data_IF_005084570531
#
_entry.id   IF_005084570531
#
_cell.length_a   1.000
_cell.length_b   1.000
_cell.length_c   1.000
_cell.angle_alpha   90.00
_cell.angle_beta   90.00
_cell.angle_gamma   90.00
#
_symmetry.space_group_name_H-M   'P 1'
#
loop_
_entity.id
_entity.type
_entity.pdbx_description
1 polymer ?
#
# COMPACT_ATOMS: atom_id res chain seq x y z
N UNK A 1 -23.56 -27.32 93.46
CA UNK A 1 -23.92 -28.55 93.06
C UNK A 1 -23.69 -29.17 91.54
N UNK A 2 -23.19 -30.56 91.45
CA UNK A 2 -23.22 -31.28 90.09
C UNK A 2 -24.02 -30.84 89.15
N UNK A 3 -24.43 -30.79 87.66
CA UNK A 3 -24.77 -31.68 87.00
C UNK A 3 -24.09 -31.65 85.74
N UNK A 4 -23.46 -31.85 85.11
CA UNK A 4 -23.17 -32.23 83.60
C UNK A 4 -24.24 -32.42 82.73
N UNK A 5 -24.50 -32.45 81.42
CA UNK A 5 -25.29 -33.09 80.22
C UNK A 5 -24.82 -32.43 79.37
N UNK A 6 -24.54 -33.92 78.76
CA UNK A 6 -23.50 -33.80 77.57
C UNK A 6 -24.16 -34.12 76.21
N UNK A 7 -24.10 -33.42 75.21
CA UNK A 7 -24.26 -33.98 73.76
C UNK A 7 -23.77 -32.70 72.74
N UNK A 8 -24.02 -33.56 71.65
CA UNK A 8 -22.16 -34.13 70.59
C UNK A 8 -22.11 -32.88 69.28
N UNK A 9 -20.90 -33.74 69.24
CA UNK A 9 -19.51 -33.08 68.43
C UNK A 9 -20.93 -32.64 67.09
N UNK A 10 -20.67 -32.01 66.48
CA UNK A 10 -21.42 -31.76 65.12
C UNK A 10 -19.74 -31.64 64.21
N UNK A 11 -19.22 -32.27 63.69
CA UNK A 11 -18.13 -31.83 62.53
C UNK A 11 -18.67 -31.17 61.44
N UNK A 12 -17.90 -29.41 61.39
CA UNK A 12 -18.82 -29.00 60.27
C UNK A 12 -17.77 -28.73 59.10
N UNK A 13 -17.97 -29.69 58.03
CA UNK A 13 -16.68 -29.62 56.97
C UNK A 13 -17.00 -28.63 56.37
N UNK A 14 -15.89 -27.81 56.45
CA UNK A 14 -15.14 -26.56 55.57
C UNK A 14 -15.23 -27.10 54.21
N UNK A 15 -16.50 -26.29 52.91
CA UNK A 15 -16.86 -26.53 52.14
C UNK A 15 -15.70 -25.09 51.27
N UNK A 16 -14.60 -24.91 50.69
CA UNK A 16 -13.65 -23.86 50.16
C UNK A 16 -14.57 -23.95 48.63
N UNK A 17 -15.70 -22.75 48.56
CA UNK A 17 -16.15 -22.43 47.48
C UNK A 17 -14.61 -21.73 46.67
N UNK A 18 -14.44 -22.02 45.52
CA UNK A 18 -13.57 -21.09 44.33
C UNK A 18 -14.39 -20.49 43.81
N UNK A 19 -14.21 -19.15 44.52
CA UNK A 19 -15.20 -18.45 43.66
C UNK A 19 -14.03 -18.40 42.09
N UNK A 20 -14.81 -18.69 40.97
CA UNK A 20 -14.42 -18.44 39.74
C UNK A 20 -14.54 -16.51 39.72
N UNK A 21 -13.28 -16.32 39.31
CA UNK A 21 -12.77 -14.59 38.81
C UNK A 21 -13.94 -14.84 37.42
N UNK A 22 -15.14 -14.02 37.83
CA UNK A 22 -15.98 -13.45 36.71
C UNK A 22 -15.16 -12.65 36.04
N UNK A 23 -14.88 -12.64 34.83
CA UNK A 23 -14.06 -11.81 33.44
C UNK A 23 -15.27 -11.12 33.15
N UNK A 24 -15.20 -9.64 33.53
CA UNK A 24 -16.47 -9.12 33.50
C UNK A 24 -16.52 -8.90 31.73
N UNK A 25 -17.40 -9.62 31.59
CA UNK A 25 -17.65 -10.11 29.48
C UNK A 25 -18.21 -8.87 29.01
N UNK A 26 -18.63 -7.73 29.26
CA UNK A 26 -19.28 -6.91 28.31
C UNK A 26 -18.28 -5.72 27.81
N UNK A 27 -16.96 -5.44 27.87
CA UNK A 27 -16.40 -4.56 27.58
C UNK A 27 -15.06 -4.79 26.54
N UNK A 28 -15.23 -5.66 25.74
CA UNK A 28 -14.43 -6.24 24.40
C UNK A 28 -15.75 -6.65 23.53
N UNK A 29 -16.28 -5.41 23.03
CA UNK A 29 -17.14 -5.60 21.28
C UNK A 29 -17.87 -4.65 21.27
N UNK A 30 -16.92 -3.49 20.95
CA UNK A 30 -17.52 -2.44 20.15
C UNK A 30 -16.52 -1.59 19.98
N UNK A 31 -15.64 -2.52 19.44
CA UNK A 31 -15.05 -1.94 17.71
C UNK A 31 -15.15 -2.76 17.16
N UNK A 32 -16.12 -2.01 15.95
CA UNK A 32 -16.53 -2.75 14.55
C UNK A 32 -15.27 -3.13 13.85
N UNK A 33 -14.44 -4.45 14.31
CA UNK A 33 -13.90 -5.56 12.65
C UNK A 33 -14.86 -6.27 12.57
N UNK A 34 -16.10 -6.13 10.96
CA UNK A 34 -16.48 -6.52 10.59
C UNK A 34 -15.53 -7.37 9.61
N UNK A 35 -15.30 -8.62 9.59
CA UNK A 35 -14.74 -9.21 8.83
C UNK A 35 -15.08 -9.02 6.87
N UNK A 36 -13.95 -8.17 6.53
CA UNK A 36 -14.12 -7.98 4.94
C UNK A 36 -14.21 -9.21 4.27
N UNK A 37 -15.60 -9.99 4.73
CA UNK A 37 -15.76 -10.89 3.63
C UNK A 37 -16.90 -10.62 2.74
N UNK A 38 -16.23 -10.57 1.19
CA UNK A 38 -17.52 -10.31 0.17
C UNK A 38 -18.58 -11.04 0.11
N UNK A 39 -19.62 -10.94 0.20
CA UNK A 39 -20.87 -11.67 -0.42
C UNK A 39 -20.77 -11.45 -1.96
N UNK A 40 -21.12 -12.69 -2.48
CA UNK A 40 -21.14 -13.10 -3.93
C UNK A 40 -22.44 -13.72 -4.14
N UNK A 41 -23.15 -12.88 -5.50
CA UNK A 41 -24.58 -13.49 -5.70
C UNK A 41 -23.78 -15.02 -6.26
N UNK A 42 -25.00 -15.79 -5.52
CA UNK A 42 -24.85 -17.24 -5.70
C UNK A 42 -26.03 -18.30 -6.54
N UNK A 43 -27.25 -16.92 -7.03
CA UNK A 43 -28.57 -17.81 -7.70
C UNK A 43 -28.17 -17.87 -8.68
N UNK A 44 -28.79 -18.28 -9.85
CA UNK A 44 -29.15 -18.53 -11.28
C UNK A 44 -28.72 -17.21 -12.41
N UNK A 45 -27.77 -17.13 -12.76
CA UNK A 45 -27.22 -16.33 -13.85
C UNK A 45 -28.23 -16.67 -15.18
N UNK A 46 -28.78 -15.60 -15.63
CA UNK A 46 -29.27 -15.30 -16.99
C UNK A 46 -28.21 -15.13 -18.42
N UNK A 47 -27.17 -14.92 -17.92
CA UNK A 47 -25.72 -14.05 -18.91
C UNK A 47 -24.32 -14.40 -17.71
N UNK A 48 -23.72 -15.73 -18.68
CA UNK A 48 -22.65 -15.63 -17.66
C UNK A 48 -21.62 -15.00 -18.86
N UNK A 49 -20.73 -13.75 -18.16
CA UNK A 49 -19.44 -13.45 -18.96
C UNK A 49 -18.58 -13.94 -19.04
N UNK A 50 -17.78 -14.54 -20.24
CA UNK A 50 -16.24 -14.96 -20.42
C UNK A 50 -15.30 -13.98 -19.68
N UNK A 51 -14.15 -14.85 -18.89
CA UNK A 51 -13.04 -14.46 -18.58
C UNK A 51 -12.74 -13.34 -19.41
N UNK A 52 -12.68 -13.38 -21.01
CA UNK A 52 -11.59 -12.45 -21.87
C UNK A 52 -12.56 -11.40 -22.30
N UNK A 53 -14.35 -11.46 -21.67
CA UNK A 53 -15.04 -10.74 -21.95
C UNK A 53 -14.52 -9.40 -20.54
N UNK A 54 -14.46 -9.80 -19.43
CA UNK A 54 -14.56 -9.25 -18.30
C UNK A 54 -13.16 -8.79 -18.22
N UNK A 55 -11.83 -9.38 -19.09
CA UNK A 55 -10.65 -8.76 -19.04
C UNK A 55 -10.76 -7.48 -19.93
N UNK A 56 -11.65 -7.78 -20.98
CA UNK A 56 -11.35 -6.66 -22.38
C UNK A 56 -12.15 -5.32 -21.07
N UNK A 57 -12.81 -5.41 -20.33
CA UNK A 57 -13.54 -3.99 -19.49
C UNK A 57 -12.70 -3.45 -18.82
N UNK A 58 -11.48 -4.04 -17.74
CA UNK A 58 -10.64 -3.56 -17.91
C UNK A 58 -8.86 -2.84 -18.67
N UNK A 59 -9.32 -3.74 -19.50
CA UNK A 59 -8.09 -3.58 -20.59
C UNK A 59 -8.71 -2.49 -21.84
N UNK A 60 -10.10 -2.32 -21.62
CA UNK A 60 -9.98 -1.07 -22.17
C UNK A 60 -9.98 -0.26 -21.82
N UNK A 61 -10.46 0.21 -20.81
CA UNK A 61 -10.27 1.40 -19.60
C UNK A 61 -9.07 1.61 -19.93
N UNK A 62 -7.82 0.77 -19.35
CA UNK A 62 -6.53 0.91 -18.76
C UNK A 62 -5.75 1.26 -20.26
N UNK A 63 -6.18 0.96 -21.63
CA UNK A 63 -5.45 1.41 -22.97
C UNK A 63 -6.15 3.00 -23.04
N UNK A 64 -6.79 3.52 -22.32
CA UNK A 64 -7.52 4.60 -22.60
C UNK A 64 -6.59 5.86 -21.91
N UNK A 65 -6.43 4.96 -20.43
CA UNK A 65 -5.42 6.33 -19.84
C UNK A 65 -3.58 5.91 -20.09
N UNK A 66 -3.77 4.76 -20.14
CA UNK A 66 -2.27 4.82 -20.92
C UNK A 66 -1.51 5.79 -22.17
N UNK A 67 -2.66 6.55 -23.05
CA UNK A 67 -2.63 7.58 -23.88
C UNK A 67 -1.70 8.46 -23.10
N UNK A 68 -2.07 8.69 -22.03
CA UNK A 68 -2.08 9.90 -21.65
C UNK A 68 -2.23 9.98 -19.70
N UNK A 69 -1.04 8.94 -19.39
CA UNK A 69 -0.53 8.91 -17.75
C UNK A 69 -0.61 10.28 -16.71
N UNK A 70 -0.18 10.90 -17.51
CA UNK A 70 0.08 12.47 -16.86
C UNK A 70 -1.07 13.29 -16.61
N UNK A 71 -1.89 13.58 -17.92
CA UNK A 71 -3.32 14.13 -17.86
C UNK A 71 -4.21 13.68 -17.36
N UNK A 72 -5.17 14.21 -16.31
CA UNK A 72 -6.19 13.82 -16.12
C UNK A 72 -7.30 13.59 -17.16
N UNK A 73 -8.33 12.44 -16.71
CA UNK A 73 -9.42 12.05 -17.57
C UNK A 73 -10.10 11.28 -17.73
N UNK A 74 -11.19 11.15 -17.70
CA UNK A 74 -12.69 10.25 -17.94
C UNK A 74 -12.68 9.35 -18.80
N UNK A 75 -13.30 7.97 -18.43
CA UNK A 75 -12.74 7.10 -19.87
C UNK A 75 -13.97 5.98 -19.30
N UNK A 76 -15.23 6.29 -20.13
CA UNK A 76 -16.32 5.74 -19.95
C UNK A 76 -16.28 4.51 -21.12
N UNK A 77 -16.79 3.18 -20.66
CA UNK A 77 -17.10 2.29 -21.39
C UNK A 77 -18.63 1.84 -21.01
N UNK A 78 -19.24 2.39 -22.29
CA UNK A 78 -20.76 1.74 -22.71
C UNK A 78 -21.93 2.21 -21.48
N UNK A 79 -21.30 3.14 -20.46
CA UNK A 79 -22.31 3.71 -19.43
C UNK A 79 -22.11 2.98 -18.00
N UNK A 80 -21.49 1.59 -18.58
CA UNK A 80 -21.28 0.25 -17.02
C UNK A 80 -20.28 0.66 -16.07
N UNK A 81 -19.17 1.27 -16.76
CA UNK A 81 -17.94 1.28 -16.17
C UNK A 81 -17.38 2.11 -16.51
N UNK A 82 -16.78 3.53 -15.49
CA UNK A 82 -16.24 4.89 -15.87
C UNK A 82 -14.58 4.55 -15.16
N UNK A 83 -13.61 5.06 -15.39
CA UNK A 83 -12.13 5.14 -14.39
C UNK A 83 -12.34 6.94 -15.04
N UNK A 84 -12.05 7.11 -14.03
CA UNK A 84 -11.57 8.77 -13.16
C UNK A 84 -10.49 8.78 -13.66
N UNK A 85 -8.97 9.06 -14.25
CA UNK A 85 -7.46 9.26 -13.78
C UNK A 85 -7.44 10.61 -13.72
N UNK A 86 -7.39 10.53 -12.18
CA UNK A 86 -7.67 11.82 -11.39
C UNK A 86 -5.27 11.94 -10.81
N UNK A 87 -5.14 12.70 -11.74
CA UNK A 87 -3.49 13.46 -11.14
C UNK A 87 -3.63 14.72 -12.09
N UNK A 88 -2.82 15.29 -10.83
CA UNK A 88 -1.71 16.74 -10.64
C UNK A 88 -0.21 16.54 -10.21
N UNK A 89 0.27 16.92 -11.68
CA UNK A 89 1.78 16.83 -11.49
C UNK A 89 2.56 17.93 -10.90
N UNK A 90 1.91 18.97 -10.33
CA UNK A 90 2.31 20.57 -9.59
C UNK A 90 2.54 20.22 -8.74
N UNK A 91 1.37 19.63 -7.61
CA UNK A 91 1.43 19.50 -6.43
C UNK A 91 2.15 18.08 -6.14
N UNK A 92 3.47 18.04 -4.96
CA UNK A 92 3.98 16.77 -4.72
C UNK A 92 3.40 16.33 -3.52
N UNK A 93 2.49 16.78 -2.27
CA UNK A 93 1.92 15.77 -1.12
C UNK A 93 1.02 15.50 -1.93
N UNK A 94 0.93 14.14 -1.26
CA UNK A 94 -0.68 13.44 -1.32
C UNK A 94 -0.82 12.70 -2.64
N UNK A 95 -1.62 11.56 -2.62
CA UNK A 95 -1.53 11.04 -3.54
C UNK A 95 -3.07 11.36 -4.90
N UNK A 96 -2.24 11.19 -6.29
CA UNK A 96 -3.15 10.79 -7.28
C UNK A 96 -4.01 9.37 -7.20
N UNK A 97 -4.83 9.50 -8.15
CA UNK A 97 -5.24 8.15 -8.13
C UNK A 97 -6.27 7.88 -8.97
N UNK A 98 -6.71 6.81 -9.63
CA UNK A 98 -7.53 6.12 -10.66
C UNK A 98 -8.79 5.71 -9.38
N UNK A 99 -9.97 6.40 -10.16
CA UNK A 99 -11.39 5.97 -9.35
C UNK A 99 -11.91 5.20 -10.74
N UNK A 100 -12.19 3.99 -10.12
CA UNK A 100 -12.79 3.28 -11.22
C UNK A 100 -14.97 3.13 -10.06
N UNK A 101 -15.55 3.43 -11.28
CA UNK A 101 -16.80 3.84 -11.16
C UNK A 101 -17.40 2.23 -11.64
N UNK A 102 -18.77 1.65 -10.76
CA UNK A 102 -19.51 0.41 -11.44
C UNK A 102 -20.65 1.68 -11.59
N UNK A 103 -21.57 1.62 -12.56
CA UNK A 103 -22.71 2.13 -12.80
C UNK A 103 -23.49 1.34 -12.91
N UNK A 104 -24.57 1.84 -12.69
CA UNK A 104 -26.27 1.62 -12.15
C UNK A 104 -26.59 0.02 -13.28
N UNK A 105 -26.07 0.38 -14.50
CA UNK A 105 -26.51 -0.91 -15.34
C UNK A 105 -24.73 -2.09 -15.34
N UNK A 106 -24.06 -2.09 -14.45
CA UNK A 106 -23.02 -2.50 -14.65
C UNK A 106 -23.62 -4.10 -13.96
N UNK A 107 -23.62 -5.40 -14.27
CA UNK A 107 -24.09 -6.08 -13.72
C UNK A 107 -22.66 -7.74 -12.75
N UNK A 108 -21.85 -6.44 -12.40
CA UNK A 108 -20.58 -7.53 -11.87
C UNK A 108 -21.15 -7.84 -10.28
N UNK A 109 -21.01 -9.35 -10.18
CA UNK A 109 -21.80 -9.74 -9.15
C UNK A 109 -21.08 -10.73 -8.13
N UNK A 110 -19.45 -10.56 -8.63
CA UNK A 110 -18.78 -11.40 -7.79
C UNK A 110 -17.35 -10.38 -7.78
N UNK A 111 -16.61 -11.25 -6.49
CA UNK A 111 -15.40 -10.27 -6.28
C UNK A 111 -14.56 -10.48 -7.22
N UNK A 112 -14.15 -11.74 -7.33
CA UNK A 112 -13.13 -12.30 -8.52
C UNK A 112 -13.20 -11.69 -9.83
N UNK A 113 -14.56 -11.34 -10.61
CA UNK A 113 -14.63 -10.90 -11.39
C UNK A 113 -14.32 -8.81 -11.69
N UNK A 114 -14.76 -8.72 -10.34
CA UNK A 114 -14.41 -7.28 -10.18
C UNK A 114 -12.30 -7.10 -9.98
N UNK A 115 -11.98 -8.03 -9.19
CA UNK A 115 -10.60 -7.57 -9.27
C UNK A 115 -9.93 -8.31 -10.15
N UNK A 116 -10.43 -9.17 -11.13
CA UNK A 116 -9.94 -9.16 -12.91
C UNK A 116 -10.04 -8.26 -13.99
N UNK A 117 -11.52 -7.56 -13.29
CA UNK A 117 -11.64 -5.92 -13.82
C UNK A 117 -10.38 -5.19 -13.56
N UNK A 118 -10.04 -4.91 -12.63
CA UNK A 118 -8.77 -4.49 -12.04
C UNK A 118 -7.45 -4.37 -12.30
N UNK A 119 -7.58 -5.88 -12.29
CA UNK A 119 -6.20 -6.62 -12.78
C UNK A 119 -6.29 -6.28 -14.16
N UNK A 120 -6.81 -6.53 -14.89
CA UNK A 120 -6.51 -6.35 -16.80
C UNK A 120 -6.71 -4.60 -16.53
N UNK A 121 -6.97 -3.63 -16.10
CA UNK A 121 -6.68 -2.38 -16.43
C UNK A 121 -5.43 -1.94 -16.15
N UNK A 122 -4.90 -2.33 -14.66
CA UNK A 122 -3.29 -2.08 -14.50
C UNK A 122 -2.29 -2.89 -15.12
N UNK A 123 -2.26 -3.65 -15.78
CA UNK A 123 -1.47 -4.50 -16.42
C UNK A 123 -1.89 -3.92 -18.18
N UNK A 124 -3.03 -2.85 -18.59
CA UNK A 124 -3.02 -1.94 -19.89
C UNK A 124 -2.86 -0.87 -19.31
N UNK A 125 -2.89 -0.25 -18.87
CA UNK A 125 -2.74 1.43 -18.33
C UNK A 125 -1.51 1.18 -17.74
N UNK A 126 -0.47 0.58 -17.09
CA UNK A 126 0.39 0.40 -16.23
C UNK A 126 1.71 -0.36 -16.15
N UNK A 127 1.49 -1.63 -17.34
CA UNK A 127 2.01 -2.53 -18.03
C UNK A 127 2.62 -3.74 -16.61
N UNK A 128 1.83 -3.84 -15.40
CA UNK A 128 2.09 -5.08 -14.33
C UNK A 128 1.79 -6.27 -15.53
N UNK A 129 2.33 -6.84 -14.35
CA UNK A 129 2.39 -8.55 -15.13
C UNK A 129 0.84 -8.94 -14.15
N UNK A 130 0.47 -10.08 -14.69
CA UNK A 130 -0.71 -10.72 -14.51
C UNK A 130 -0.68 -10.88 -13.07
N UNK A 131 0.21 -11.16 -12.48
CA UNK A 131 0.26 -11.81 -11.19
C UNK A 131 0.09 -10.43 -9.95
N UNK A 132 1.25 -9.75 -10.47
CA UNK A 132 1.36 -8.46 -9.37
C UNK A 132 -0.29 -7.90 -9.44
N UNK A 133 -0.68 -7.59 -10.77
CA UNK A 133 -1.54 -6.73 -11.34
C UNK A 133 -3.01 -7.78 -10.59
N UNK A 134 -3.12 -8.84 -10.11
CA UNK A 134 -3.86 -9.28 -9.81
C UNK A 134 -3.99 -9.43 -7.94
N UNK A 135 -2.04 -9.13 -7.64
CA UNK A 135 -2.35 -9.08 -6.24
C UNK A 135 -2.68 -7.79 -5.96
N UNK A 136 -2.42 -6.88 -6.48
CA UNK A 136 -3.06 -5.52 -6.35
C UNK A 136 -4.26 -5.54 -6.19
N UNK A 137 -4.81 -6.04 -7.31
CA UNK A 137 -6.49 -5.71 -7.19
C UNK A 137 -7.09 -6.49 -6.02
N UNK A 138 -6.49 -7.31 -5.19
CA UNK A 138 -6.88 -7.96 -3.79
C UNK A 138 -6.64 -6.95 -3.06
N UNK A 139 -5.49 -6.18 -3.20
CA UNK A 139 -5.36 -5.08 -1.67
C UNK A 139 -6.33 -4.33 -2.10
N UNK A 140 -6.84 -3.56 -3.58
CA UNK A 140 -7.16 -2.26 -4.05
C UNK A 140 -8.68 -2.77 -3.11
N UNK A 141 -9.39 -4.13 -3.53
CA UNK A 141 -10.62 -4.14 -3.06
C UNK A 141 -10.69 -3.87 -1.34
N UNK A 142 -10.00 -4.50 -0.82
CA UNK A 142 -10.38 -4.54 0.44
C UNK A 142 -9.72 -3.31 1.71
N UNK A 143 -8.88 -2.63 0.56
CA UNK A 143 -8.88 -1.07 0.96
C UNK A 143 -10.15 -0.56 0.99
N UNK A 144 -10.57 -0.27 -0.52
CA UNK A 144 -11.53 0.31 -0.86
C UNK A 144 -13.08 -0.18 0.66
N UNK A 145 -12.73 -1.69 0.74
CA UNK A 145 -13.99 -1.87 1.85
C UNK A 145 -13.73 -1.56 2.93
N UNK A 146 -12.40 -1.65 3.78
CA UNK A 146 -11.92 -1.05 5.15
C UNK A 146 -12.20 0.32 5.34
N UNK A 147 -12.44 1.02 3.98
CA UNK A 147 -12.41 2.78 4.22
C UNK A 147 -13.71 3.00 3.57
N UNK A 148 -14.66 2.27 2.97
CA UNK A 148 -15.92 2.69 2.39
C UNK A 148 -16.74 3.80 3.23
N UNK A 149 -16.96 4.93 2.50
CA UNK A 149 -17.71 6.11 3.52
C UNK A 149 -16.90 6.51 4.64
N UNK A 150 -15.43 6.55 4.46
CA UNK A 150 -14.85 7.47 5.66
C UNK A 150 -13.86 8.53 4.59
N UNK A 151 -14.68 9.46 4.28
CA UNK A 151 -14.04 10.37 3.53
C UNK A 151 -13.33 11.16 3.91
N UNK A 152 -13.35 10.79 5.20
CA UNK A 152 -11.73 11.98 5.83
C UNK A 152 -10.50 11.27 5.64
N UNK A 153 -10.71 10.06 5.21
CA UNK A 153 -9.03 8.93 5.24
C UNK A 153 -9.20 9.38 3.80
N UNK A 154 -9.59 9.64 2.67
CA UNK A 154 -9.49 10.25 1.76
C UNK A 154 -9.13 11.70 1.36
N UNK A 155 -9.73 12.49 2.25
CA UNK A 155 -8.91 13.85 2.27
C UNK A 155 -7.94 14.19 2.95
N UNK A 156 -7.50 13.08 3.76
CA UNK A 156 -6.19 13.38 4.55
C UNK A 156 -5.10 12.70 3.55
N UNK A 157 -5.31 11.76 2.67
CA UNK A 157 -4.19 10.84 1.76
C UNK A 157 -4.09 11.21 0.33
N UNK A 158 -5.50 12.02 -0.37
CA UNK A 158 -5.20 12.56 -1.82
C UNK A 158 -5.38 13.96 -1.96
N UNK A 159 -4.78 13.68 -3.25
CA UNK A 159 -4.82 15.44 -3.43
C UNK A 159 -6.51 15.83 -3.63
N UNK A 160 -7.00 17.20 -4.03
CA UNK A 160 -7.79 18.17 -4.19
C UNK A 160 -8.46 17.31 -5.73
N UNK A 161 -8.26 17.05 -6.46
CA UNK A 161 -8.00 16.44 -8.30
C UNK A 161 -8.70 15.25 -7.84
N UNK A 162 -8.24 14.80 -6.91
CA UNK A 162 -9.32 13.05 -5.99
C UNK A 162 -10.37 13.46 -5.43
N UNK A 163 -10.51 14.21 -4.34
CA UNK A 163 -11.50 14.20 -3.75
C UNK A 163 -12.25 14.90 -4.21
N UNK A 164 -12.40 15.70 -5.13
CA UNK A 164 -13.68 16.15 -5.56
C UNK A 164 -14.48 15.77 -6.58
N UNK A 165 -13.67 14.56 -7.10
CA UNK A 165 -14.36 13.62 -7.88
C UNK A 165 -15.26 12.08 -6.68
N UNK A 166 -14.85 12.16 -5.29
CA UNK A 166 -15.50 11.20 -4.29
C UNK A 166 -17.01 12.13 -3.90
N UNK A 167 -17.66 10.66 -3.26
CA UNK A 167 -19.03 11.09 -2.53
C UNK A 167 -18.81 10.54 -1.06
N UNK A 168 -19.01 10.84 0.19
CA UNK A 168 -19.22 10.09 1.46
C UNK A 168 -20.08 9.22 0.91
N UNK A 169 -20.96 8.84 0.23
CA UNK A 169 -22.11 7.49 -0.10
C UNK A 169 -21.28 6.41 -0.75
N UNK A 170 -20.45 6.65 -1.54
CA UNK A 170 -19.87 6.11 -2.48
C UNK A 170 -18.61 5.51 -2.60
N UNK A 171 -17.92 6.56 -2.14
CA UNK A 171 -16.29 6.22 -1.76
C UNK A 171 -15.99 5.09 -1.02
N UNK A 172 -15.51 4.02 -1.73
CA UNK A 172 -14.94 2.67 -1.22
C UNK A 172 -15.77 1.60 -2.00
N UNK A 173 -15.95 0.73 -1.37
CA UNK A 173 -16.38 -0.57 -1.83
C UNK A 173 -17.30 -1.26 -0.84
N UNK A 174 -18.71 -1.50 -0.92
CA UNK A 174 -19.21 -2.58 -0.05
C UNK A 174 -19.11 -4.36 -0.09
N UNK A 175 -19.05 -4.44 0.80
CA UNK A 175 -18.87 -6.22 1.04
C UNK A 175 -19.80 -7.18 0.48
N UNK A 176 -21.24 -6.30 0.21
CA UNK A 176 -22.05 -6.56 -0.46
C UNK A 176 -22.33 -6.43 -2.10
N UNK A 177 -22.38 -7.45 -2.99
CA UNK A 177 -22.45 -7.29 -4.61
C UNK A 177 -23.38 -6.64 -4.84
N UNK A 178 -24.70 -6.68 -4.50
CA UNK A 178 -26.04 -6.23 -4.91
C UNK A 178 -26.09 -4.94 -4.34
N UNK A 179 -25.24 -4.15 -3.41
CA UNK A 179 -24.67 -2.76 -3.42
C UNK A 179 -23.90 -1.97 -4.23
N UNK A 180 -23.33 -2.82 -5.52
CA UNK A 180 -22.11 -2.21 -5.88
C UNK A 180 -22.36 -1.22 -7.52
N UNK A 181 -23.31 -1.82 -8.19
CA UNK A 181 -23.98 -0.80 -9.07
C UNK A 181 -24.53 0.56 -8.61
N UNK A 182 -24.31 1.62 -9.45
CA UNK A 182 -24.16 2.78 -8.81
C UNK A 182 -23.94 3.38 -7.90
N UNK A 183 -23.13 3.08 -6.45
CA UNK A 183 -23.27 2.95 -5.67
C UNK A 183 -21.69 3.13 -5.06
N UNK A 184 -21.02 2.32 -6.28
CA UNK A 184 -19.11 2.28 -5.59
C UNK A 184 -18.18 3.11 -6.54
N UNK A 185 -17.39 3.85 -6.15
CA UNK A 185 -16.39 4.41 -6.31
C UNK A 185 -14.94 4.18 -5.93
N UNK A 186 -14.31 2.88 -6.36
CA UNK A 186 -13.16 2.34 -5.79
C UNK A 186 -12.08 2.99 -6.31
N UNK A 187 -11.27 3.52 -5.36
CA UNK A 187 -9.89 4.48 -5.31
C UNK A 187 -8.60 3.37 -5.59
N UNK A 188 -7.76 3.63 -6.68
CA UNK A 188 -6.48 2.98 -6.63
C UNK A 188 -5.27 4.04 -6.46
N UNK A 189 -4.94 4.57 -5.30
CA UNK A 189 -3.89 5.17 -5.36
C UNK A 189 -2.49 5.19 -5.85
N UNK A 190 -2.09 5.95 -6.96
CA UNK A 190 -0.96 6.39 -7.57
C UNK A 190 -0.08 7.26 -6.98
N UNK A 191 0.92 6.89 -6.68
CA UNK A 191 2.45 7.77 -6.15
C UNK A 191 3.06 8.17 -6.92
N UNK A 192 3.30 7.15 -8.08
CA UNK A 192 4.10 8.23 -9.47
C UNK A 192 3.97 7.32 -10.44
N UNK A 193 2.65 8.25 -11.49
CA UNK A 193 1.84 7.48 -12.62
C UNK A 193 3.20 7.01 -13.73
N UNK A 194 4.12 7.80 -13.70
CA UNK A 194 5.48 6.65 -13.91
C UNK A 194 6.40 6.33 -13.98
N UNK A 195 5.93 5.41 -12.92
CA UNK A 195 7.02 4.65 -11.91
C UNK A 195 7.30 3.19 -12.32
N UNK A 196 6.24 2.75 -12.94
CA UNK A 196 6.59 1.75 -14.05
C UNK A 196 5.48 0.30 -12.75
N UNK A 197 6.56 -0.31 -12.21
CA UNK A 197 6.31 -1.54 -10.70
C UNK A 197 5.34 -0.62 -9.89
N UNK A 198 6.35 0.57 -9.48
CA UNK A 198 5.88 1.72 -8.23
C UNK A 198 4.62 2.51 -8.76
N UNK A 199 3.94 2.38 -9.42
CA UNK A 199 3.36 3.37 -9.91
C UNK A 199 1.76 3.46 -9.28
N UNK A 200 0.99 2.12 -8.31
CA UNK A 200 0.28 2.25 -7.46
C UNK A 200 1.06 2.42 -6.03
N UNK A 201 0.41 2.68 -5.50
CA UNK A 201 0.89 3.22 -4.13
C UNK A 201 0.57 1.30 -3.43
N UNK A 202 1.80 0.78 -3.24
CA UNK A 202 1.65 -0.80 -1.96
C UNK A 202 1.44 0.14 -1.00
N UNK A 203 2.24 0.78 -0.46
CA UNK A 203 1.77 1.33 1.21
C UNK A 203 0.75 0.94 1.57
N UNK A 204 -0.23 2.00 1.13
CA UNK A 204 -1.39 2.84 1.20
C UNK A 204 -2.15 1.57 1.09
N UNK A 205 -2.80 1.00 0.08
CA UNK A 205 -3.39 -0.35 0.16
C UNK A 205 -3.17 -1.94 1.16
N UNK A 206 -2.32 -1.60 1.60
CA UNK A 206 -1.40 -2.49 2.09
C UNK A 206 -1.42 -2.05 4.17
N UNK A 207 -1.76 -1.14 4.45
CA UNK A 207 -1.88 -0.24 5.48
C UNK A 207 -1.95 -1.22 6.81
N UNK A 208 -1.96 -0.89 7.63
CA UNK A 208 -2.25 -1.90 8.67
C UNK A 208 -3.83 -2.23 9.25
N UNK A 209 -4.69 -1.51 8.92
CA UNK A 209 -6.32 -1.77 8.74
C UNK A 209 -6.27 -2.85 7.63
N UNK A 210 -6.00 -2.69 6.67
CA UNK A 210 -6.07 -3.36 5.94
C UNK A 210 -5.80 -4.92 6.21
N UNK A 211 -4.30 -4.99 6.66
CA UNK A 211 -3.33 -6.09 6.73
C UNK A 211 -4.26 -6.98 8.38
N UNK A 212 -5.25 -5.79 9.34
CA UNK A 212 -5.44 -6.50 10.35
C UNK A 212 -6.68 -7.15 9.78
N UNK A 213 -7.39 -6.56 8.91
CA UNK A 213 -8.66 -6.99 8.33
C UNK A 213 -8.54 -8.41 7.45
N UNK A 214 -7.74 -8.41 6.56
CA UNK A 214 -6.96 -9.65 6.44
C UNK A 214 -6.46 -10.76 7.20
N UNK A 215 -5.89 -10.36 8.18
CA UNK A 215 -5.88 -11.19 9.50
C UNK A 215 -6.88 -12.01 9.84
N UNK A 216 -8.43 -11.91 9.66
CA UNK A 216 -9.66 -12.28 10.35
C UNK A 216 -10.00 -13.46 9.44
N UNK A 217 -9.63 -13.37 8.24
CA UNK A 217 -9.80 -14.63 7.39
C UNK A 217 -8.87 -15.95 8.11
N UNK A 218 -9.64 -17.41 7.81
CA UNK A 218 -8.93 -18.29 8.48
C UNK A 218 -7.27 -18.96 7.78
N UNK A 219 -7.10 -18.52 6.98
CA UNK A 219 -5.54 -18.31 6.74
C UNK A 219 -4.50 -17.04 6.74
N UNK A 220 -5.70 -16.20 7.12
CA UNK A 220 -5.13 -14.53 7.65
C UNK A 220 -4.16 -14.00 6.17
N UNK A 221 -4.96 -14.41 5.25
CA UNK A 221 -4.44 -13.99 3.69
C UNK A 221 -2.59 -13.77 4.04
N UNK A 222 -2.29 -15.07 3.92
CA UNK A 222 -0.81 -15.14 4.25
C UNK A 222 -0.19 -15.30 2.83
N UNK A 223 -0.79 -15.76 2.07
CA UNK A 223 -0.72 -15.81 0.48
C UNK A 223 -0.48 -14.59 -0.20
N UNK A 224 -1.54 -14.26 -0.27
CA UNK A 224 -1.31 -12.78 -1.00
C UNK A 224 -1.05 -11.84 -0.18
N UNK A 225 -0.26 -11.73 1.32
CA UNK A 225 0.37 -11.07 1.90
C UNK A 225 1.79 -11.08 1.38
N UNK A 226 2.37 -12.22 1.22
CA UNK A 226 3.47 -13.13 0.26
C UNK A 226 3.56 -12.23 -0.56
N UNK A 227 2.67 -12.55 -1.57
CA UNK A 227 2.72 -11.77 -2.98
C UNK A 227 2.98 -10.23 -2.53
N UNK A 228 2.34 -9.76 -2.08
CA UNK A 228 2.66 -8.22 -2.00
C UNK A 228 3.60 -8.13 -1.26
N UNK A 229 4.46 -9.13 -0.67
CA UNK A 229 6.08 -8.63 0.46
C UNK A 229 6.87 -8.76 -1.23
N UNK A 230 6.77 -10.05 -2.08
CA UNK A 230 7.31 -9.95 -3.39
C UNK A 230 7.51 -9.11 -4.31
N UNK A 231 6.54 -8.50 -4.54
CA UNK A 231 5.87 -6.96 -5.02
C UNK A 231 7.21 -6.09 -4.83
N UNK A 232 6.50 -5.69 -2.93
CA UNK A 232 7.47 -4.30 -2.64
C UNK A 232 8.95 -4.68 -2.52
N UNK A 233 9.35 -6.20 -2.34
CA UNK A 233 11.08 -6.45 -2.69
C UNK A 233 11.59 -5.84 -4.03
N UNK A 234 10.51 -5.85 -4.73
CA UNK A 234 11.15 -5.64 -6.51
C UNK A 234 10.65 -4.41 -6.62
N UNK A 235 9.73 -3.73 -6.06
CA UNK A 235 9.81 -2.41 -5.73
C UNK A 235 11.26 -1.59 -5.50
N UNK A 236 11.53 -2.21 -4.71
CA UNK A 236 13.07 -1.59 -3.85
C UNK A 236 13.99 -2.06 -4.70
N UNK A 237 14.35 -3.21 -5.33
CA UNK A 237 15.13 -3.60 -6.31
C UNK A 237 15.44 -2.24 -7.70
N UNK A 238 14.22 -2.11 -7.77
CA UNK A 238 14.07 -0.97 -9.25
C UNK A 238 14.56 0.36 -8.68
N UNK A 239 13.84 0.94 -7.42
CA UNK A 239 14.32 1.77 -7.05
C UNK A 239 16.02 2.42 -6.42
N UNK A 240 16.22 0.86 -5.88
CA UNK A 240 18.01 0.63 -5.71
C UNK A 240 18.51 1.16 -6.88
N UNK A 241 17.78 0.64 -8.27
CA UNK A 241 18.76 0.85 -9.76
C UNK A 241 18.35 2.42 -10.20
N UNK A 242 17.32 2.82 -9.53
CA UNK A 242 17.37 4.15 -9.98
C UNK A 242 18.01 4.97 -9.42
N UNK A 243 18.65 4.79 -7.92
CA UNK A 243 18.84 5.42 -7.40
C UNK A 243 20.64 5.22 -7.25
N UNK A 244 21.23 4.42 -7.55
CA UNK A 244 22.58 3.93 -7.92
C UNK A 244 22.75 4.94 -9.22
N UNK A 245 21.88 5.15 -10.37
CA UNK A 245 21.63 5.91 -11.97
C UNK A 245 22.06 6.95 -11.75
N UNK A 246 20.43 7.82 -10.29
CA UNK A 246 20.40 8.26 -10.03
C UNK A 246 22.13 9.36 -9.54
N UNK A 247 22.64 8.55 -8.45
CA UNK A 247 24.66 8.71 -7.61
C UNK A 247 25.24 9.10 -9.40
N UNK A 248 25.57 7.96 -10.06
CA UNK A 248 26.31 8.47 -10.77
C UNK A 248 26.10 9.89 -11.69
N UNK A 249 24.89 10.22 -12.16
CA UNK A 249 24.82 11.52 -12.51
C UNK A 249 25.36 12.60 -11.45
N UNK A 250 24.90 12.41 -10.36
CA UNK A 250 25.06 13.17 -9.40
C UNK A 250 26.87 13.92 -9.14
N UNK A 251 26.86 12.04 -9.22
CA UNK A 251 28.82 12.23 -8.94
C UNK A 251 29.84 13.55 -10.35
N UNK A 252 28.92 12.72 -11.38
CA UNK A 252 29.25 13.36 -12.50
C UNK A 252 28.54 15.01 -12.55
N UNK A 253 27.63 15.40 -11.87
CA UNK A 253 26.99 16.87 -12.27
C UNK A 253 28.39 17.31 -11.30
N UNK A 254 28.57 17.01 -9.74
CA UNK A 254 29.53 17.28 -8.91
C UNK A 254 31.36 17.95 -9.28
N UNK A 255 31.64 16.79 -10.13
CA UNK A 255 32.92 16.91 -11.25
C UNK A 255 32.90 18.15 -11.55
N UNK A 256 31.96 18.17 -12.72
CA UNK A 256 31.76 19.31 -13.55
C UNK A 256 31.61 20.46 -12.40
N UNK A 257 31.08 20.89 -11.47
CA UNK A 257 31.00 21.90 -10.64
C UNK A 257 32.38 22.25 -9.84
N UNK A 258 32.85 21.32 -9.41
CA UNK A 258 34.54 21.26 -9.26
C UNK A 258 35.36 22.07 -10.21
N UNK A 259 35.16 21.51 -11.50
CA UNK A 259 35.57 22.10 -12.69
C UNK A 259 35.53 23.50 -12.91
N UNK A 260 34.01 23.72 -12.83
CA UNK A 260 33.88 25.24 -12.74
C UNK A 260 34.38 26.01 -12.08
N UNK A 261 34.57 25.51 -10.44
CA UNK A 261 34.90 26.35 -9.29
C UNK A 261 36.21 26.88 -9.21
N UNK A 262 36.82 26.04 -10.10
CA UNK A 262 38.53 25.99 -10.14
C UNK A 262 38.88 26.50 -11.28
N UNK A 263 38.06 26.69 -12.45
CA UNK A 263 38.25 28.36 -13.14
C UNK A 263 37.75 29.30 -12.51
N UNK A 264 36.71 29.51 -12.37
CA UNK A 264 36.30 30.43 -10.84
C UNK A 264 37.45 31.11 -10.14
N UNK A 265 38.06 30.38 -9.45
CA UNK A 265 39.17 30.88 -8.33
C UNK A 265 40.55 31.01 -9.63
N UNK A 266 40.40 30.42 -10.62
CA UNK A 266 41.73 30.92 -11.13
C UNK A 266 41.52 31.76 -11.89
N UNK A 267 40.47 32.46 -12.40
CA UNK A 267 39.98 33.65 -12.85
C UNK A 267 39.96 34.99 -11.76
N UNK A 268 39.86 34.06 -10.73
CA UNK A 268 39.63 35.53 -9.43
C UNK A 268 40.61 35.57 -8.77
N UNK A 269 41.53 34.78 -9.22
CA UNK A 269 43.29 34.75 -8.79
C UNK A 269 44.23 35.85 -9.70
N UNK A 270 43.62 35.75 -11.07
CA UNK A 270 44.46 36.49 -12.07
C UNK A 270 43.79 38.14 -11.96
N UNK A 271 42.76 38.12 -11.24
CA UNK A 271 41.36 39.60 -11.39
C UNK A 271 42.55 40.15 -10.12
N UNK A 272 42.89 39.47 -9.03
CA UNK A 272 43.52 39.83 -7.91
C UNK A 272 44.34 40.76 -8.08
N UNK A 273 45.88 39.92 -9.08
CA UNK A 273 46.89 40.60 -9.64
C UNK A 273 47.03 41.45 -10.37
N UNK A 274 45.90 41.97 -11.06
CA UNK A 274 45.60 42.73 -12.29
C UNK A 274 44.79 44.23 -11.49
N UNK A 275 44.04 43.96 -10.43
CA UNK A 275 43.83 44.78 -9.51
C UNK A 275 45.35 45.40 -8.65
N UNK A 276 46.09 44.38 -8.60
CA UNK A 276 46.88 45.33 -7.60
C UNK A 276 48.29 45.90 -8.32
N UNK A 277 48.14 45.41 -9.58
CA UNK A 277 48.75 45.75 -10.40
C UNK A 277 48.45 47.34 -11.04
N UNK A 278 47.10 47.67 -11.19
CA UNK A 278 46.35 48.74 -11.20
C UNK A 278 46.39 49.75 -9.80
N UNK A 279 46.21 48.90 -8.92
CA UNK A 279 46.39 50.04 -7.49
C UNK A 279 48.19 50.53 -7.76
N UNK A 280 48.86 49.86 -7.48
CA UNK A 280 50.39 50.57 -7.92
C UNK A 280 50.79 51.42 -9.11
N UNK A 281 49.94 51.66 -9.88
CA UNK A 281 50.09 52.41 -11.22
C UNK A 281 48.44 53.30 -11.22
N UNK A 282 48.33 53.95 -10.02
CA UNK A 282 46.56 54.91 -10.40
C UNK A 282 46.46 55.32 -11.39
N UNK A 283 47.39 55.99 -12.01
CA UNK A 283 47.29 57.24 -13.49
C UNK A 283 47.28 56.57 -14.53
N UNK A 284 47.30 55.15 -14.39
CA UNK A 284 47.58 54.24 -15.76
C UNK A 284 46.05 53.66 -16.00
N UNK A 285 45.32 54.77 -17.05
CA UNK A 285 43.92 53.97 -17.33
C UNK A 285 43.77 52.77 -18.41
N UNK A 286 44.93 52.34 -18.43
CA UNK A 286 45.21 51.02 -19.57
C UNK A 286 45.01 49.50 -18.40
N UNK A 287 45.77 49.95 -17.43
CA UNK A 287 45.48 48.84 -16.69
C UNK A 287 44.75 49.17 -15.50
N UNK A 288 43.59 50.16 -15.23
CA UNK A 288 42.56 50.29 -14.61
C UNK A 288 41.46 49.65 -15.34
N UNK A 289 41.44 49.41 -16.35
CA UNK A 289 40.28 48.66 -17.49
C UNK A 289 41.04 47.28 -17.64
N UNK A 290 42.13 47.34 -17.70
CA UNK A 290 42.40 45.05 -17.67
C UNK A 290 41.68 44.86 -15.98
N UNK A 291 42.08 45.53 -15.08
CA UNK A 291 41.81 45.41 -13.64
C UNK A 291 39.69 45.23 -13.69
N UNK A 292 39.51 46.12 -14.09
CA UNK A 292 37.70 45.86 -14.30
C UNK A 292 37.59 44.75 -15.40
N UNK A 293 37.68 44.20 -16.67
CA UNK A 293 38.07 43.34 -17.64
C UNK A 293 38.22 42.25 -16.68
N UNK A 294 39.55 42.10 -15.93
CA UNK A 294 39.53 40.73 -15.59
C UNK A 294 38.62 40.35 -14.15
N UNK A 295 38.33 41.68 -13.27
CA UNK A 295 37.09 41.39 -12.32
C UNK A 295 35.62 40.96 -13.06
N UNK A 296 35.33 41.72 -14.16
CA UNK A 296 33.78 41.31 -14.59
C UNK A 296 34.06 39.55 -15.47
N UNK A 297 35.48 38.94 -15.58
CA UNK A 297 35.56 37.36 -16.12
C UNK A 297 35.40 36.21 -15.23
N UNK A 298 36.22 37.33 -13.78
CA UNK A 298 35.97 36.52 -12.71
C UNK A 298 34.41 36.42 -12.23
N UNK A 299 33.99 37.44 -11.76
CA UNK A 299 32.43 37.35 -11.57
C UNK A 299 31.65 36.28 -12.28
N UNK A 300 31.25 36.69 -13.70
CA UNK A 300 31.12 35.76 -14.91
C UNK A 300 31.40 33.83 -14.45
N UNK A 301 32.59 33.51 -14.09
CA UNK A 301 32.97 32.55 -13.83
C UNK A 301 32.60 32.25 -12.80
N UNK A 302 32.76 33.25 -12.06
CA UNK A 302 31.53 32.66 -10.64
C UNK A 302 30.67 32.17 -10.59
N UNK A 303 29.86 33.36 -11.70
CA UNK A 303 28.40 32.91 -11.52
C UNK A 303 28.20 31.28 -12.42
N UNK A 304 29.13 30.73 -13.12
CA UNK A 304 29.03 29.59 -13.69
C UNK A 304 29.30 28.67 -12.66
N UNK A 305 29.85 28.96 -12.38
CA UNK A 305 30.41 27.43 -10.51
C UNK A 305 29.03 27.76 -10.36
N UNK A 306 28.75 29.00 -9.41
CA UNK A 306 27.01 28.72 -8.48
C UNK A 306 26.06 27.87 -9.57
N UNK A 307 25.87 28.33 -10.75
CA UNK A 307 24.94 27.45 -11.72
C UNK A 307 25.20 26.07 -11.74
N UNK A 308 26.51 25.33 -11.79
CA UNK A 308 27.17 24.00 -11.91
C UNK A 308 26.93 23.75 -10.35
N UNK A 309 27.20 24.23 -9.68
CA UNK A 309 27.23 23.70 -8.14
C UNK A 309 25.63 23.93 -7.74
N UNK A 310 24.77 24.60 -8.11
CA UNK A 310 23.05 24.38 -8.17
C UNK A 310 22.26 23.01 -8.59
N UNK A 311 22.72 22.74 -9.81
CA UNK A 311 22.77 21.35 -10.43
C UNK A 311 22.92 20.26 -10.08
N UNK A 312 24.55 20.48 -9.31
CA UNK A 312 25.30 19.09 -9.01
C UNK A 312 24.23 18.49 -7.43
N UNK A 313 23.77 19.71 -6.89
CA UNK A 313 22.75 19.76 -5.18
C UNK A 313 21.23 18.98 -5.68
N UNK A 314 21.30 19.49 -6.61
CA UNK A 314 19.76 19.02 -7.55
C UNK A 314 19.73 17.84 -8.16
N UNK A 315 20.74 17.96 -8.20
CA UNK A 315 21.23 15.58 -8.63
C UNK A 315 21.31 14.99 -7.25
N UNK A 316 21.91 15.34 -6.17
CA UNK A 316 21.81 14.92 -5.04
C UNK A 316 21.24 14.42 -4.63
N UNK A 317 20.21 15.56 -4.60
CA UNK A 317 18.88 15.61 -3.80
C UNK A 317 17.87 14.74 -4.76
N UNK A 318 18.21 14.08 -5.80
CA UNK A 318 17.26 13.02 -6.44
C UNK A 318 17.32 11.72 -6.53
N UNK A 319 19.14 11.89 -5.86
CA UNK A 319 19.16 10.80 -5.65
C UNK A 319 19.25 10.07 -4.41
N UNK A 320 19.24 10.94 -3.27
CA UNK A 320 18.54 10.78 -1.81
C UNK A 320 17.41 10.39 -2.00
N UNK A 321 16.18 11.19 -2.98
CA UNK A 321 15.17 10.91 -2.78
C UNK A 321 14.90 9.50 -3.16
N UNK A 322 15.36 8.81 -3.98
CA UNK A 322 15.80 7.47 -4.73
C UNK A 322 16.19 6.58 -4.06
N UNK A 323 16.98 6.83 -3.07
CA UNK A 323 17.50 5.83 -1.73
C UNK A 323 16.43 5.90 -0.74
N UNK A 324 16.63 6.58 -0.15
CA UNK A 324 14.82 6.81 0.81
C UNK A 324 14.03 6.24 0.06
N UNK A 325 13.48 5.88 -0.62
CA UNK A 325 12.33 5.28 -1.34
C UNK A 325 12.36 3.49 -1.46
N UNK A 326 13.49 3.43 -2.19
CA UNK A 326 14.43 2.03 -1.62
C UNK A 326 14.10 1.48 -0.33
N UNK A 327 15.17 2.37 0.08
CA UNK A 327 15.28 1.97 1.77
C UNK A 327 13.66 1.60 2.37
N UNK A 328 13.20 2.49 2.12
CA UNK A 328 11.43 2.61 2.48
C UNK A 328 11.35 1.07 2.32
N UNK A 329 11.10 0.40 1.21
CA UNK A 329 10.18 -0.46 0.52
C UNK A 329 11.08 -1.56 0.69
N UNK A 330 12.47 -1.70 1.26
CA UNK A 330 13.01 -2.96 2.03
C UNK A 330 12.51 -3.27 3.16
N UNK A 331 12.49 -2.11 4.25
CA UNK A 331 11.97 -1.95 5.21
C UNK A 331 10.56 -2.51 5.78
N UNK A 332 9.96 -1.85 4.96
CA UNK A 332 8.23 -2.21 4.91
C UNK A 332 8.45 -3.75 4.78
N UNK A 333 8.98 -4.51 3.59
CA UNK A 333 8.74 -5.99 2.83
C UNK A 333 9.42 -6.77 4.22
N UNK A 334 10.44 -6.54 5.15
CA UNK A 334 11.43 -7.17 5.57
C UNK A 334 10.42 -6.88 7.30
N UNK A 335 9.81 -6.25 7.52
CA UNK A 335 8.68 -6.18 8.84
C UNK A 335 7.68 -6.81 8.23
N UNK A 336 6.47 -6.64 7.17
CA UNK A 336 5.72 -7.32 6.59
C UNK A 336 6.11 -9.17 6.62
N UNK A 337 7.37 -9.20 6.41
CA UNK A 337 7.52 -10.69 6.17
C UNK A 337 7.90 -11.33 7.70
N UNK A 338 8.31 -10.56 8.86
CA UNK A 338 8.35 -11.25 9.76
C UNK A 338 6.89 -11.16 10.51
N UNK A 339 6.14 -10.25 10.18
CA UNK A 339 4.80 -10.31 10.31
C UNK A 339 4.00 -11.44 10.05
N UNK A 340 4.54 -12.20 8.64
CA UNK A 340 3.59 -13.10 7.99
C UNK A 340 4.32 -14.89 8.66
N UNK A 341 5.49 -14.66 8.69
CA UNK A 341 6.22 -15.67 9.83
C UNK A 341 5.84 -16.01 10.98
N UNK A 342 5.17 -14.65 11.45
CA UNK A 342 4.39 -15.23 12.84
C UNK A 342 3.28 -15.64 12.93
N UNK A 343 2.40 -15.31 11.97
CA UNK A 343 1.38 -15.51 11.17
C UNK A 343 0.61 -16.68 10.80
N UNK A 344 1.61 -17.12 10.18
CA UNK A 344 1.94 -18.77 9.66
C UNK A 344 2.04 -19.44 11.14
N UNK A 345 3.13 -19.40 11.80
CA UNK A 345 3.72 -20.12 12.83
C UNK A 345 1.56 -20.17 13.77
N UNK A 346 1.36 -19.48 13.92
CA UNK A 346 -0.13 -18.97 14.49
C UNK A 346 -0.96 -20.25 13.85
N UNK A 347 -1.34 -20.09 12.32
CA UNK A 347 -1.72 -20.49 11.81
C UNK A 347 -1.97 -22.00 11.58
N UNK A 348 -0.64 -22.54 11.50
CA UNK A 348 -0.28 -23.94 12.09
C UNK A 348 -0.09 -24.51 13.45
N UNK A 349 -0.04 -23.31 14.54
CA UNK A 349 -0.39 -23.91 15.54
C UNK A 349 -1.62 -23.92 16.03
N UNK A 350 -2.70 -23.89 15.38
CA UNK A 350 -4.21 -23.79 15.45
C UNK A 350 -4.62 -24.57 15.05
N UNK A 351 -4.42 -25.45 13.61
CA UNK A 351 -4.79 -26.75 12.71
C UNK A 351 -4.12 -27.56 13.31
N UNK A 352 -2.49 -27.79 14.28
CA UNK A 352 -2.09 -28.83 14.69
C UNK A 352 -3.23 -29.11 15.69
N UNK A 353 -3.69 -27.98 16.73
CA UNK A 353 -4.45 -28.41 18.01
C UNK A 353 -5.73 -28.66 17.59
N UNK A 354 -6.18 -27.78 16.59
CA UNK A 354 -7.32 -28.80 15.69
C UNK A 354 -7.51 -30.37 15.65
N UNK A 355 -6.04 -30.57 15.02
CA UNK A 355 -6.41 -31.83 14.59
C UNK A 355 -5.75 -32.97 15.96
N UNK A 356 -5.28 -32.28 16.80
CA UNK A 356 -5.44 -33.31 18.16
C UNK A 356 -6.39 -33.60 19.04
N UNK A 357 -7.69 -32.23 18.99
CA UNK A 357 -8.60 -32.90 20.25
C UNK A 357 -9.41 -34.00 19.12
N UNK A 358 -9.98 -35.37 20.30
CA UNK A 358 -10.11 -36.24 19.52
C UNK A 358 -12.11 -36.15 19.16
N UNK A 359 -12.06 -36.98 18.46
CA UNK A 359 -13.90 -37.06 17.49
C UNK A 359 -14.32 -37.07 18.30
N UNK A 360 -15.29 -36.89 19.07
CA UNK A 360 -16.03 -37.78 19.95
C UNK A 360 -16.87 -38.65 19.15
N UNK A 361 -16.30 -39.83 19.04
CA UNK A 361 -17.38 -40.64 17.72
C UNK A 361 -18.40 -41.16 19.00
N UNK A 362 -19.47 -40.78 18.78
CA UNK A 362 -20.81 -41.10 19.36
C UNK A 362 -21.39 -42.27 18.27
N UNK A 363 -20.82 -43.52 18.83
CA UNK A 363 -21.39 -44.81 18.69
C UNK A 363 -22.59 -44.59 19.09
N UNK A 364 -23.52 -44.89 18.29
CA UNK A 364 -25.14 -45.30 18.77
C UNK A 364 -25.35 -46.63 19.05
N UNK A 365 -25.42 -47.09 20.16
CA UNK A 365 -25.72 -48.45 20.28
C UNK A 365 -26.92 -48.73 19.89
N UNK A 366 -26.94 -50.51 19.13
CA UNK A 366 -27.62 -51.31 19.34
C UNK A 366 -27.25 -52.58 20.27
N UNK A 367 -28.43 -51.99 21.21
CA UNK A 367 -28.89 -53.09 22.28
C UNK A 367 -29.52 -54.45 22.08
N UNK A 368 -28.65 -55.39 21.53
CA UNK A 368 -29.16 -56.63 21.33
C UNK A 368 -29.35 -57.15 22.79
N UNK A 369 -30.12 -57.46 23.36
CA UNK A 369 -30.34 -58.10 24.72
C UNK A 369 -30.21 -59.94 24.54
N UNK A 370 -29.06 -60.29 24.96
CA UNK A 370 -28.90 -62.07 24.88
C UNK A 370 -30.13 -61.94 26.36
N UNK A 371 -31.24 -63.44 25.52
CA UNK A 371 -31.83 -63.88 26.26
C UNK A 371 -31.64 -65.61 25.93
N UNK A 372 -31.01 -66.13 27.24
CA UNK A 372 -30.74 -67.54 27.17
C UNK A 372 -31.58 -68.77 27.22
N UNK A 373 -31.74 -69.77 26.71
CA UNK A 373 -31.94 -70.80 27.37
C UNK A 373 -31.68 -72.31 27.02
N UNK A 374 -31.27 -72.91 27.64
CA UNK A 374 -30.71 -74.62 27.64
C UNK A 374 -31.39 -75.63 27.08
N UNK A 375 -30.63 -76.51 26.65
CA UNK A 375 -31.31 -78.24 26.47
C UNK A 375 -32.66 -78.59 26.68
N UNK A 376 -32.85 -79.64 25.91
CA UNK A 376 -32.97 -81.09 25.51
C UNK A 376 -33.31 -81.83 25.08
N UNK A 377 -33.08 -82.71 24.13
CA UNK A 377 -32.98 -84.36 23.65
C UNK A 377 -32.61 -84.27 22.13
#
# INVERSE_FOLDING_TARGET
>A
MKKAIMLPLIALSVLFTLTALEVNQPEIQSVSSEVIQFENYTGPHKTVDTLEAIRSIGSGLGKSVSRSVTTSGTFNLNGKYTVIHAVDTATKEKLDADILIIGADASVDHIRNLRQIIASYLTAAYGYSEKDASTIATFVTIYNAVYRGRMQVFTERYKTVVTDNLTQEKCGLSTKWNEWPGQSQIVIPLSDVQGGLSTVDTSTISDREVIDSMREEEDRGIDDRKEMVELKEREAEEAEKKAEEAQKKADEAQKKADEAQKKADEARSSAEEKKEEAARNPQDKEKQREAEEAQQKADEAQEKADEAQEKADEAQEKADEAQEKADQKNEEAQEEREDIAQDQKEVIERTSAASAEPKQVTVIGLTSTSGTYSQMV
#
